data_IF_497381838581
#
_entry.id   IF_497381838581
#
_cell.length_a   1.000
_cell.length_b   1.000
_cell.length_c   1.000
_cell.angle_alpha   90.00
_cell.angle_beta   90.00
_cell.angle_gamma   90.00
#
_symmetry.space_group_name_H-M   'P 1'
#
loop_
_entity.id
_entity.type
_entity.pdbx_description
1 polymer ?
#
# COMPACT_ATOMS: atom_id res chain seq x y z
N UNK A 1 21.16 -22.18 -11.91
CA UNK A 1 20.43 -23.17 -10.39
C UNK A 1 19.38 -22.19 -10.13
N UNK A 2 17.93 -22.62 -10.02
CA UNK A 2 17.07 -21.95 -9.84
C UNK A 2 16.76 -21.70 -8.10
N UNK A 3 16.87 -20.63 -7.56
CA UNK A 3 16.82 -20.46 -5.97
C UNK A 3 15.69 -21.16 -5.88
N UNK A 4 15.24 -22.05 -5.20
CA UNK A 4 14.16 -22.73 -4.43
C UNK A 4 13.26 -22.39 -3.80
N UNK A 5 14.31 -22.08 -2.98
CA UNK A 5 14.27 -21.41 -1.11
C UNK A 5 13.25 -20.44 -0.65
N UNK A 6 13.19 -19.56 -2.14
CA UNK A 6 11.71 -18.45 -2.02
C UNK A 6 10.32 -18.91 -2.38
N UNK A 7 10.51 -19.95 -2.87
CA UNK A 7 8.85 -20.35 -2.77
C UNK A 7 8.61 -21.13 -1.66
N UNK A 8 9.02 -21.55 -0.72
CA UNK A 8 8.65 -22.67 0.27
C UNK A 8 8.42 -21.96 1.74
N UNK A 9 9.14 -20.50 1.75
CA UNK A 9 9.04 -20.17 2.71
C UNK A 9 7.90 -19.37 3.23
N UNK A 10 6.78 -18.99 2.39
CA UNK A 10 5.05 -19.33 2.79
C UNK A 10 4.47 -20.18 2.00
N UNK A 11 4.51 -21.61 2.14
CA UNK A 11 3.49 -22.71 1.95
C UNK A 11 2.60 -22.58 2.99
N UNK A 12 1.45 -21.32 3.50
CA UNK A 12 0.29 -21.70 4.26
C UNK A 12 -0.74 -22.49 3.90
N UNK A 13 -0.78 -23.27 4.08
CA UNK A 13 -1.85 -24.05 3.82
C UNK A 13 -3.49 -23.86 4.66
N UNK A 14 -4.78 -23.64 3.67
CA UNK A 14 -5.96 -23.82 3.98
C UNK A 14 -6.52 -24.47 4.59
N UNK A 15 -7.23 -24.64 5.86
CA UNK A 15 -8.14 -26.14 5.86
C UNK A 15 -9.93 -26.24 5.59
N UNK A 16 -9.76 -26.75 4.65
CA UNK A 16 -11.03 -26.60 3.52
C UNK A 16 -11.48 -27.75 3.75
N UNK A 17 -12.93 -27.86 4.83
CA UNK A 17 -13.48 -28.82 5.28
C UNK A 17 -12.60 -30.11 5.98
N UNK A 18 -11.68 -29.80 6.36
CA UNK A 18 -10.77 -30.88 7.22
C UNK A 18 -9.52 -32.06 6.21
N UNK A 19 -9.78 -31.09 4.75
CA UNK A 19 -8.09 -30.99 4.06
C UNK A 19 -7.85 -29.88 4.05
N UNK A 20 -6.45 -29.98 4.42
CA UNK A 20 -5.01 -29.11 3.67
C UNK A 20 -5.15 -28.70 2.40
N UNK A 21 -5.37 -27.92 1.69
CA UNK A 21 -5.05 -27.20 0.29
C UNK A 21 -4.34 -26.13 0.69
N UNK A 22 -3.40 -25.93 -0.35
CA UNK A 22 -2.49 -25.29 -0.65
C UNK A 22 -3.03 -23.19 -0.68
N UNK A 23 -2.53 -22.38 -0.16
CA UNK A 23 -2.98 -20.99 0.35
C UNK A 23 -3.71 -20.29 -1.53
N UNK A 24 -2.34 -20.78 -2.22
CA UNK A 24 -1.93 -20.02 -3.75
C UNK A 24 -3.16 -21.17 -4.59
N UNK A 25 -3.44 -22.19 -4.41
CA UNK A 25 -4.60 -23.02 -4.94
C UNK A 25 -5.54 -22.59 -4.61
N UNK A 26 -6.17 -22.51 -3.46
CA UNK A 26 -7.25 -21.90 -2.80
C UNK A 26 -7.87 -20.58 -3.69
N UNK A 27 -6.85 -19.54 -3.94
CA UNK A 27 -7.13 -17.79 -4.38
C UNK A 27 -7.42 -18.11 -5.69
N UNK A 28 -6.48 -19.34 -6.35
CA UNK A 28 -7.00 -19.68 -7.58
C UNK A 28 -8.88 -20.30 -7.90
N UNK A 29 -8.99 -20.93 -7.22
CA UNK A 29 -10.23 -21.60 -7.25
C UNK A 29 -11.44 -20.46 -6.77
N UNK A 30 -11.08 -19.37 -5.65
CA UNK A 30 -11.99 -18.49 -5.57
C UNK A 30 -12.16 -17.56 -6.42
N UNK A 31 -10.56 -17.60 -7.16
CA UNK A 31 -11.20 -16.58 -8.32
C UNK A 31 -12.01 -16.89 -9.63
N UNK A 32 -11.48 -18.50 -9.56
CA UNK A 32 -12.44 -18.74 -10.94
C UNK A 32 -13.94 -18.90 -10.41
N UNK A 33 -14.20 -18.91 -9.46
CA UNK A 33 -15.75 -19.27 -8.84
C UNK A 33 -16.16 -17.99 -8.97
N UNK A 34 -15.67 -17.22 -8.77
CA UNK A 34 -16.20 -15.26 -8.63
C UNK A 34 -16.36 -15.30 -9.73
N UNK A 35 -15.15 -14.94 -10.76
CA UNK A 35 -15.69 -14.81 -12.50
C UNK A 35 -16.48 -15.62 -12.42
N UNK A 36 -16.72 -17.09 -12.54
CA UNK A 36 -18.07 -17.99 -12.95
C UNK A 36 -19.27 -17.21 -12.59
N UNK A 37 -19.77 -16.50 -11.59
CA UNK A 37 -20.53 -15.38 -10.46
C UNK A 37 -20.85 -14.02 -11.02
N UNK A 38 -19.47 -13.78 -11.56
CA UNK A 38 -19.61 -12.43 -11.88
C UNK A 38 -19.90 -12.29 -13.58
N UNK A 39 -19.75 -13.64 -14.29
CA UNK A 39 -20.27 -13.95 -15.69
C UNK A 39 -21.69 -14.30 -15.46
N UNK A 40 -22.15 -15.37 -14.56
CA UNK A 40 -23.66 -15.49 -14.57
C UNK A 40 -24.64 -14.37 -13.98
N UNK A 41 -23.74 -13.35 -13.15
CA UNK A 41 -24.60 -12.45 -12.72
C UNK A 41 -24.45 -11.19 -13.47
N UNK A 42 -24.21 -11.16 -14.90
CA UNK A 42 -23.41 -10.33 -15.89
C UNK A 42 -24.61 -10.69 -16.89
N UNK A 43 -24.24 -12.49 -17.07
CA UNK A 43 -25.67 -12.71 -18.07
C UNK A 43 -26.96 -12.87 -18.14
N UNK A 44 -27.38 -12.68 -16.25
CA UNK A 44 -28.58 -12.92 -15.33
C UNK A 44 -29.20 -11.25 -15.37
N UNK A 45 -28.47 -10.59 -15.42
CA UNK A 45 -28.37 -8.42 -15.45
C UNK A 45 -28.63 -8.25 -16.74
N UNK A 46 -27.98 -8.80 -17.64
CA UNK A 46 -28.13 -8.58 -19.17
C UNK A 46 -29.65 -9.54 -19.35
N UNK A 47 -29.58 -10.32 -19.56
CA UNK A 47 -30.79 -11.40 -19.96
C UNK A 47 -32.27 -11.22 -19.27
N UNK A 48 -32.37 -10.25 -17.91
CA UNK A 48 -33.25 -9.97 -17.23
C UNK A 48 -33.83 -8.72 -17.11
N UNK A 49 -32.44 -7.89 -17.83
CA UNK A 49 -32.66 -6.09 -17.48
C UNK A 49 -32.56 -5.74 -19.37
N UNK A 50 -33.16 -6.14 -19.93
CA UNK A 50 -32.84 -5.62 -21.35
C UNK A 50 -33.82 -4.82 -21.76
N UNK A 51 -34.55 -3.58 -20.48
CA UNK A 51 -34.73 -2.62 -20.78
C UNK A 51 -34.16 -1.36 -19.31
N UNK A 52 -33.15 -0.71 -20.03
CA UNK A 52 -32.51 0.21 -19.61
C UNK A 52 -33.37 1.80 -18.94
N UNK A 53 -34.82 1.74 -18.32
CA UNK A 53 -35.41 2.53 -17.51
C UNK A 53 -34.86 2.35 -16.26
N UNK A 54 -33.91 3.41 -15.37
CA UNK A 54 -33.43 3.06 -14.22
C UNK A 54 -34.87 3.26 -13.07
N UNK A 55 -35.99 2.55 -12.72
CA UNK A 55 -36.30 2.46 -11.97
C UNK A 55 -36.31 1.01 -11.18
N UNK A 56 -35.04 0.79 -10.32
CA UNK A 56 -35.09 0.02 -9.14
C UNK A 56 -36.09 0.04 -8.36
N UNK A 57 -37.04 -1.17 -7.95
CA UNK A 57 -38.78 -0.88 -7.49
C UNK A 57 -38.12 -0.88 -5.78
N UNK A 58 -36.81 -1.22 -5.49
CA UNK A 58 -36.45 -0.37 -3.72
C UNK A 58 -36.11 0.75 -3.63
N UNK A 59 -35.84 1.26 -4.75
CA UNK A 59 -35.50 2.76 -4.83
C UNK A 59 -36.32 3.81 -4.92
N UNK A 60 -37.30 2.90 -6.15
CA UNK A 60 -39.26 3.74 -5.97
C UNK A 60 -39.72 3.77 -4.88
N UNK A 61 -39.32 2.82 -3.96
CA UNK A 61 -40.32 2.07 -2.52
C UNK A 61 -39.63 3.46 -1.65
N UNK A 62 -38.49 3.52 -1.58
CA UNK A 62 -37.78 4.29 -0.39
C UNK A 62 -37.98 5.66 -0.86
N UNK A 63 -37.84 5.82 -2.48
CA UNK A 63 -38.01 7.22 -2.63
C UNK A 63 -39.54 7.86 -2.45
N UNK A 64 -40.83 6.78 -2.73
CA UNK A 64 -41.88 6.69 -1.90
C UNK A 64 -41.90 7.10 -0.48
N UNK A 65 -40.75 6.31 0.41
CA UNK A 65 -41.26 6.78 1.80
C UNK A 65 -40.27 7.53 1.87
N UNK A 66 -39.49 8.38 1.26
CA UNK A 66 -39.18 9.07 2.20
C UNK A 66 -38.79 10.34 1.15
N UNK A 67 -39.79 11.16 1.08
CA UNK A 67 -40.09 12.50 -0.13
C UNK A 67 -39.02 13.38 0.30
N UNK A 68 -38.30 13.65 1.60
CA UNK A 68 -37.49 14.48 1.82
C UNK A 68 -36.15 14.40 0.87
N UNK A 69 -36.43 12.55 0.23
CA UNK A 69 -35.01 12.30 -0.80
C UNK A 69 -35.28 12.58 -1.90
N UNK A 70 -36.04 12.87 -2.42
CA UNK A 70 -36.47 13.72 -3.70
C UNK A 70 -35.33 15.03 -3.42
N UNK A 71 -34.34 15.08 -4.03
CA UNK A 71 -32.84 16.02 -4.26
C UNK A 71 -33.72 17.48 -4.16
N UNK A 72 -34.31 17.96 -3.71
CA UNK A 72 -34.09 19.70 -4.11
C UNK A 72 -32.59 20.03 -4.43
N UNK A 73 -33.25 21.00 -5.17
CA UNK A 73 -31.97 21.41 -6.02
C UNK A 73 -30.94 22.05 -5.75
N UNK A 74 -29.94 21.32 -5.61
CA UNK A 74 -28.89 21.73 -4.93
C UNK A 74 -28.85 22.92 -4.77
N UNK A 75 -28.27 23.89 -3.84
CA UNK A 75 -27.92 25.43 -3.77
C UNK A 75 -26.49 25.66 -4.35
N UNK A 76 -25.86 24.82 -4.38
CA UNK A 76 -24.19 24.93 -5.00
C UNK A 76 -24.68 23.94 -6.17
N UNK A 77 -23.24 24.11 -7.27
CA UNK A 77 -22.58 23.42 -8.34
C UNK A 77 -22.07 22.10 -7.52
N UNK A 78 -21.21 22.62 -6.43
CA UNK A 78 -20.84 21.72 -5.67
C UNK A 78 -20.97 20.79 -4.92
N UNK A 79 -22.10 20.80 -4.75
CA UNK A 79 -23.06 19.99 -3.88
C UNK A 79 -23.54 18.87 -4.99
N UNK A 80 -23.95 19.25 -5.98
CA UNK A 80 -24.92 19.00 -6.94
C UNK A 80 -23.64 17.86 -8.04
N UNK A 81 -22.24 18.35 -8.28
CA UNK A 81 -21.17 16.89 -8.66
C UNK A 81 -20.79 16.09 -7.34
N UNK A 82 -20.88 16.91 -6.48
CA UNK A 82 -20.78 16.22 -5.69
C UNK A 82 -21.70 14.53 -5.23
N UNK A 83 -22.78 14.68 -5.47
CA UNK A 83 -23.88 13.75 -5.40
C UNK A 83 -23.95 13.03 -6.75
N UNK A 84 -23.42 13.42 -7.70
CA UNK A 84 -23.70 13.04 -9.03
C UNK A 84 -22.59 11.75 -8.55
N UNK A 85 -21.33 11.94 -8.20
CA UNK A 85 -20.30 11.53 -7.83
C UNK A 85 -20.08 10.13 -6.85
N UNK A 86 -20.84 10.66 -6.04
CA UNK A 86 -20.84 9.97 -4.62
C UNK A 86 -22.05 8.54 -4.66
N UNK A 87 -23.17 8.82 -5.07
CA UNK A 87 -24.72 8.46 -5.08
C UNK A 87 -24.87 8.11 -6.58
N UNK A 88 -24.93 8.97 -7.47
CA UNK A 88 -25.42 8.51 -8.93
C UNK A 88 -24.78 7.77 -9.59
N UNK A 89 -23.41 8.07 -9.32
CA UNK A 89 -21.67 6.89 -9.72
C UNK A 89 -21.77 6.43 -8.82
N UNK A 90 -22.34 5.48 -7.48
CA UNK A 90 -21.86 4.76 -6.18
C UNK A 90 -20.44 4.79 -6.09
N UNK A 91 -20.25 6.01 -5.97
CA UNK A 91 -18.79 6.33 -5.38
C UNK A 91 -18.77 6.00 -4.18
N UNK A 92 -19.76 6.12 -3.10
CA UNK A 92 -19.78 5.68 -1.59
C UNK A 92 -19.73 4.33 -1.30
N UNK A 93 -20.37 2.91 -2.41
CA UNK A 93 -20.48 2.10 -2.37
C UNK A 93 -19.17 1.67 -2.50
N UNK A 94 -17.94 2.00 -3.31
CA UNK A 94 -16.79 1.94 -3.45
C UNK A 94 -16.12 2.19 -2.35
N UNK A 95 -16.06 3.35 -1.84
CA UNK A 95 -15.69 3.80 -0.95
C UNK A 95 -15.73 2.71 0.88
N UNK A 96 -17.14 2.16 0.56
CA UNK A 96 -17.08 1.25 1.66
C UNK A 96 -16.31 -0.16 1.31
N UNK A 97 -16.75 -0.23 0.13
CA UNK A 97 -16.17 -1.64 -0.23
C UNK A 97 -14.54 -1.71 0.24
N UNK A 98 -14.00 -0.35 -0.65
CA UNK A 98 -12.29 -0.26 -0.36
C UNK A 98 -12.16 0.15 1.73
N UNK A 99 -12.67 0.65 2.07
CA UNK A 99 -12.71 0.60 3.42
C UNK A 99 -13.02 -0.69 4.26
N UNK A 100 -13.66 -1.69 3.91
CA UNK A 100 -14.05 -3.00 4.32
C UNK A 100 -12.53 -3.89 3.62
N UNK A 101 -12.23 -3.67 2.69
CA UNK A 101 -11.16 -4.66 2.04
C UNK A 101 -9.57 -4.12 2.70
N UNK A 102 -9.74 -2.95 3.42
CA UNK A 102 -8.57 -2.70 4.21
C UNK A 102 -8.45 -2.77 5.52
N UNK A 103 -9.89 -2.49 6.23
CA UNK A 103 -10.24 -3.27 7.55
C UNK A 103 -9.45 -4.86 8.36
N UNK A 104 -9.78 -5.60 7.17
CA UNK A 104 -8.89 -6.64 7.82
C UNK A 104 -7.73 -7.05 7.91
N UNK A 105 -6.57 -6.14 7.04
CA UNK A 105 -5.31 -5.74 7.07
C UNK A 105 -4.70 -4.97 8.48
N UNK A 106 -5.95 -4.39 8.70
CA UNK A 106 -5.80 -3.74 10.46
C UNK A 106 -5.59 -4.88 11.78
N UNK A 107 -6.46 -5.74 11.63
CA UNK A 107 -6.65 -7.13 12.64
C UNK A 107 -5.42 -7.73 12.56
N UNK A 108 -5.18 -8.08 11.28
CA UNK A 108 -4.03 -9.51 10.80
C UNK A 108 -3.00 -9.02 11.12
N UNK A 109 -2.23 -7.84 11.44
CA UNK A 109 -1.09 -7.26 11.67
C UNK A 109 -0.48 -7.96 12.99
N UNK A 110 -1.50 -8.12 13.98
CA UNK A 110 -1.35 -8.38 15.22
C UNK A 110 -0.37 -9.76 15.82
N UNK A 111 -0.55 -10.61 14.96
CA UNK A 111 -0.73 -12.28 15.37
C UNK A 111 0.75 -12.82 14.97
N UNK A 112 1.64 -12.30 13.85
CA UNK A 112 2.93 -12.93 14.04
C UNK A 112 4.26 -11.85 14.32
N UNK A 113 4.92 -11.32 14.87
CA UNK A 113 6.58 -11.24 15.42
C UNK A 113 7.26 -12.28 15.38
N UNK A 114 8.35 -13.13 14.83
CA UNK A 114 8.82 -13.80 14.69
C UNK A 114 10.10 -13.63 16.36
N UNK A 115 10.24 -15.01 16.70
CA UNK A 115 10.47 -14.63 17.66
C UNK A 115 12.53 -13.95 17.80
N UNK A 116 13.12 -14.05 16.31
CA UNK A 116 14.32 -13.10 16.46
C UNK A 116 13.55 -11.61 16.28
N UNK A 117 12.76 -11.29 15.74
CA UNK A 117 12.23 -9.64 15.66
C UNK A 117 11.58 -8.90 17.03
N UNK A 118 11.31 -10.26 18.00
CA UNK A 118 11.17 -10.04 19.82
C UNK A 118 12.28 -10.14 20.36
N UNK A 119 13.23 -10.66 20.22
CA UNK A 119 14.42 -10.13 19.95
C UNK A 119 15.25 -9.07 20.07
N UNK A 120 15.16 -8.83 18.92
CA UNK A 120 15.84 -7.64 18.07
C UNK A 120 14.82 -6.37 18.76
N UNK A 121 13.66 -6.29 18.90
CA UNK A 121 12.89 -5.16 19.53
C UNK A 121 13.19 -5.38 20.86
N UNK A 122 13.71 -5.93 21.61
CA UNK A 122 13.97 -5.91 22.84
C UNK A 122 15.15 -5.42 23.00
N UNK A 123 16.07 -5.58 22.41
CA UNK A 123 17.75 -5.18 22.65
C UNK A 123 17.32 -3.77 21.82
N UNK A 124 16.49 -3.22 20.95
CA UNK A 124 16.23 -1.93 20.19
C UNK A 124 15.60 -0.92 21.52
N UNK A 125 14.97 -1.73 22.07
CA UNK A 125 14.11 -0.71 23.25
C UNK A 125 15.55 -0.47 24.38
N UNK A 126 15.89 -1.01 24.99
CA UNK A 126 17.45 -0.94 25.50
C UNK A 126 18.30 0.53 25.11
N UNK A 127 18.76 0.08 23.64
CA UNK A 127 19.78 0.89 23.06
C UNK A 127 18.98 2.17 22.88
N UNK A 128 18.31 2.09 22.53
CA UNK A 128 17.32 3.55 21.78
C UNK A 128 18.16 4.82 21.93
N UNK A 129 18.11 5.40 20.73
CA UNK A 129 18.30 6.87 20.90
C UNK A 129 20.04 6.72 20.92
N UNK A 130 20.82 8.28 21.27
CA UNK A 130 22.19 8.37 20.95
C UNK A 130 23.21 7.19 21.20
N UNK A 131 24.23 6.77 20.83
CA UNK A 131 25.20 6.47 21.25
C UNK A 131 26.26 6.78 22.42
N UNK A 132 25.80 6.05 23.24
CA UNK A 132 27.13 6.44 24.53
C UNK A 132 27.40 4.97 24.88
N UNK A 133 28.71 5.66 25.92
CA UNK A 133 30.06 4.38 26.22
C UNK A 133 29.17 3.65 27.01
N UNK A 134 27.89 3.46 27.96
CA UNK A 134 27.30 2.91 28.67
C UNK A 134 26.52 1.71 27.33
N UNK A 135 26.08 1.97 26.60
CA UNK A 135 25.61 1.02 25.54
C UNK A 135 26.25 0.23 24.68
N UNK A 136 27.62 0.74 24.42
CA UNK A 136 28.78 -0.02 23.81
C UNK A 136 29.10 -1.24 25.02
N UNK A 137 29.48 -0.87 26.56
CA UNK A 137 30.05 -1.80 27.06
C UNK A 137 28.25 -2.41 27.15
N UNK A 138 27.34 -2.65 27.43
CA UNK A 138 26.09 -3.97 27.41
C UNK A 138 26.29 -4.48 26.14
N UNK A 139 26.95 -3.80 24.60
CA UNK A 139 27.24 -4.42 23.84
C UNK A 139 28.17 -5.76 23.57
N UNK A 140 29.46 -5.14 24.52
CA UNK A 140 30.48 -5.86 24.88
C UNK A 140 30.06 -7.07 25.77
N UNK A 141 29.56 -7.06 26.58
CA UNK A 141 28.78 -7.84 27.64
C UNK A 141 28.10 -9.08 26.96
N UNK A 142 27.11 -8.59 26.07
CA UNK A 142 26.44 -9.35 25.65
C UNK A 142 27.10 -10.28 24.66
N UNK A 143 28.07 -9.79 23.56
CA UNK A 143 28.82 -10.42 23.12
C UNK A 143 29.57 -11.25 23.55
N UNK A 144 30.21 -11.08 24.68
CA UNK A 144 30.93 -12.52 25.62
C UNK A 144 30.02 -12.74 26.11
N UNK A 145 28.62 -13.11 26.50
CA UNK A 145 28.03 -13.58 27.14
C UNK A 145 27.54 -14.68 26.39
N UNK A 146 27.18 -14.18 24.70
CA UNK A 146 27.10 -15.18 23.96
C UNK A 146 28.46 -16.37 23.44
N UNK A 147 29.62 -15.60 23.35
CA UNK A 147 30.76 -16.34 23.05
C UNK A 147 30.99 -17.56 24.09
N UNK A 148 30.80 -17.11 25.61
CA UNK A 148 30.84 -17.85 26.28
C UNK A 148 29.73 -19.10 26.72
N UNK A 149 28.81 -18.90 26.02
CA UNK A 149 27.55 -19.66 26.20
C UNK A 149 27.72 -20.68 24.92
N UNK A 150 28.39 -19.94 23.73
CA UNK A 150 28.91 -21.13 22.12
C UNK A 150 30.32 -21.87 22.75
N UNK A 151 30.98 -21.93 23.85
CA UNK A 151 32.12 -22.49 24.19
C UNK A 151 31.51 -23.17 25.29
N UNK A 152 30.75 -23.21 25.98
CA UNK A 152 30.56 -24.18 27.37
C UNK A 152 28.95 -24.95 26.72
N UNK A 153 28.73 -24.98 24.77
CA UNK A 153 27.85 -25.78 24.36
C UNK A 153 28.83 -26.90 23.37
N UNK A 154 30.18 -26.36 23.01
CA UNK A 154 31.63 -26.92 22.45
C UNK A 154 31.88 -27.84 23.20
N UNK A 155 32.18 -27.47 24.37
CA UNK A 155 32.56 -28.39 25.94
C UNK A 155 31.57 -29.43 26.35
N UNK A 156 30.32 -29.23 25.88
CA UNK A 156 29.18 -30.35 26.48
C UNK A 156 29.35 -31.37 25.35
N UNK A 157 29.59 -30.69 23.99
CA UNK A 157 29.79 -31.87 22.65
C UNK A 157 30.78 -32.41 22.90
N UNK A 158 31.90 -31.88 23.33
CA UNK A 158 33.29 -32.88 23.46
C UNK A 158 33.07 -33.67 24.82
N UNK A 159 32.43 -33.12 25.89
CA UNK A 159 32.78 -34.70 26.93
C UNK A 159 31.08 -35.69 26.18
N UNK A 160 30.10 -35.23 25.66
CA UNK A 160 29.42 -36.24 24.86
C UNK A 160 30.26 -37.17 23.79
N UNK A 161 31.13 -36.44 22.99
CA UNK A 161 31.97 -37.44 22.35
C UNK A 161 33.16 -38.30 22.90
N UNK A 162 33.69 -37.59 24.10
CA UNK A 162 34.27 -39.07 24.65
C UNK A 162 33.70 -39.82 25.91
N UNK A 163 32.25 -39.92 25.36
CA UNK A 163 31.30 -40.73 26.11
C UNK A 163 31.19 -40.52 27.61
N UNK A 164 31.59 -39.77 28.30
CA UNK A 164 31.56 -39.12 29.45
C UNK A 164 30.11 -39.01 30.45
N UNK A 165 29.25 -38.43 28.95
CA UNK A 165 28.24 -38.18 29.42
C UNK A 165 26.67 -38.96 28.32
N UNK A 166 25.62 -39.32 28.70
CA UNK A 166 24.64 -39.63 27.62
C UNK A 166 24.07 -38.79 27.14
N UNK A 167 23.37 -39.04 25.91
CA UNK A 167 22.74 -38.39 25.31
C UNK A 167 21.59 -37.33 26.02
N UNK A 168 21.21 -38.11 26.60
CA UNK A 168 19.98 -37.05 27.98
C UNK A 168 20.29 -36.17 28.84
N UNK A 169 21.87 -36.73 29.22
CA UNK A 169 22.86 -35.80 30.01
C UNK A 169 23.17 -34.24 28.84
N UNK A 170 23.69 -34.48 27.89
CA UNK A 170 23.91 -33.82 26.71
C UNK A 170 22.82 -32.62 26.21
N UNK A 171 21.76 -33.16 26.18
CA UNK A 171 20.72 -32.34 26.24
C UNK A 171 20.47 -31.16 26.89
N UNK A 172 20.32 -32.14 28.49
CA UNK A 172 20.23 -31.37 29.46
C UNK A 172 20.84 -30.02 30.01
N UNK A 173 22.16 -30.48 29.97
CA UNK A 173 23.53 -29.45 30.22
C UNK A 173 23.44 -28.34 29.40
N UNK A 174 22.79 -28.63 28.01
CA UNK A 174 22.64 -27.58 26.58
C UNK A 174 21.55 -26.47 26.66
N UNK A 175 20.73 -27.29 27.25
CA UNK A 175 19.15 -26.24 27.62
C UNK A 175 19.10 -24.86 27.77
N UNK A 176 20.13 -24.27 28.55
CA UNK A 176 20.54 -23.25 29.24
C UNK A 176 20.66 -22.40 28.10
N UNK A 177 22.00 -22.85 27.81
CA UNK A 177 22.85 -22.08 26.56
C UNK A 177 22.21 -22.17 25.71
N UNK A 178 21.43 -22.81 25.26
CA UNK A 178 20.54 -22.62 23.67
C UNK A 178 19.25 -21.56 24.11
N UNK A 179 18.98 -21.62 25.26
CA UNK A 179 17.91 -20.38 25.18
C UNK A 179 18.29 -19.09 25.15
N UNK A 180 20.10 -19.00 25.44
CA UNK A 180 20.86 -17.87 25.27
C UNK A 180 20.81 -17.64 23.80
N UNK A 181 22.13 -18.75 22.55
CA UNK A 181 22.13 -18.69 21.78
C UNK A 181 20.76 -18.38 20.72
N UNK A 182 19.64 -18.62 21.08
CA UNK A 182 18.21 -17.97 20.45
C UNK A 182 18.56 -16.49 19.80
N UNK A 183 19.12 -16.00 21.17
CA UNK A 183 19.46 -14.29 20.51
C UNK A 183 20.10 -14.18 19.37
N UNK A 184 21.07 -14.81 19.37
CA UNK A 184 22.45 -14.75 18.52
C UNK A 184 22.23 -14.16 16.88
N UNK A 185 21.21 -14.64 16.28
CA UNK A 185 20.71 -13.92 15.08
C UNK A 185 20.01 -12.61 15.25
N UNK A 186 19.38 -12.19 16.15
CA UNK A 186 19.27 -10.80 16.61
C UNK A 186 20.43 -9.76 17.41
N UNK A 187 21.33 -10.24 18.08
CA UNK A 187 22.26 -9.70 18.50
C UNK A 187 23.14 -9.47 16.84
N UNK A 188 23.50 -10.18 16.54
CA UNK A 188 24.04 -10.62 14.97
C UNK A 188 23.70 -9.17 13.94
N UNK A 189 22.23 -8.83 13.95
CA UNK A 189 21.79 -7.54 13.25
C UNK A 189 22.09 -6.34 14.19
N UNK A 190 22.31 -6.69 15.38
CA UNK A 190 22.75 -5.55 16.17
C UNK A 190 24.16 -4.78 15.76
N UNK A 191 24.56 -5.59 15.79
CA UNK A 191 25.88 -5.69 15.67
C UNK A 191 26.65 -4.60 14.45
N UNK A 192 25.73 -5.85 13.30
CA UNK A 192 25.58 -4.67 11.57
C UNK A 192 25.54 -3.30 12.05
N UNK A 193 24.24 -3.04 12.74
CA UNK A 193 23.81 -1.70 12.54
C UNK A 193 24.65 -1.11 13.21
N UNK A 194 25.39 -1.43 14.67
CA UNK A 194 26.38 -0.66 15.28
C UNK A 194 27.88 -0.24 14.47
N UNK A 195 28.22 -1.35 13.89
CA UNK A 195 29.21 -1.27 13.03
C UNK A 195 29.06 0.31 11.85
N UNK A 196 27.39 0.20 11.48
CA UNK A 196 27.16 1.32 10.45
C UNK A 196 27.22 2.76 11.39
N UNK A 197 26.59 3.18 12.45
CA UNK A 197 26.78 4.09 13.39
C UNK A 197 27.75 4.74 13.00
N UNK A 198 28.92 3.86 13.91
CA UNK A 198 30.84 3.92 13.72
C UNK A 198 31.13 4.60 12.98
N UNK A 199 30.53 3.82 11.05
CA UNK A 199 31.38 4.14 10.13
C UNK A 199 30.70 5.19 9.98
N UNK A 200 29.37 5.92 10.33
CA UNK A 200 28.85 7.19 9.93
C UNK A 200 29.22 8.51 10.51
N UNK A 201 30.16 7.69 11.64
CA UNK A 201 30.52 9.12 12.65
C UNK A 201 29.45 9.62 14.20
N UNK A 202 28.97 8.68 14.31
CA UNK A 202 27.57 8.43 15.40
C UNK A 202 26.59 8.75 15.10
N UNK A 203 25.36 8.68 15.41
CA UNK A 203 24.21 8.57 15.08
C UNK A 203 23.12 7.63 16.63
N UNK A 204 21.78 7.76 16.48
CA UNK A 204 21.02 6.92 17.31
C UNK A 204 20.16 5.65 16.64
N UNK A 205 20.30 4.84 17.58
CA UNK A 205 19.96 3.34 17.60
C UNK A 205 18.26 3.66 17.40
N UNK A 206 17.80 3.44 15.80
CA UNK A 206 16.15 3.40 16.01
C UNK A 206 15.61 2.27 15.55
N UNK A 207 15.31 1.97 16.10
CA UNK A 207 13.73 0.29 15.74
C UNK A 207 13.65 0.62 14.09
N UNK A 208 14.11 -0.15 13.72
CA UNK A 208 13.63 0.43 12.00
C UNK A 208 12.97 -0.67 11.32
N UNK A 209 12.65 -1.76 11.47
CA UNK A 209 11.76 -2.90 11.18
C UNK A 209 10.37 -2.12 10.73
N UNK A 210 10.08 -1.53 11.51
CA UNK A 210 8.57 -0.60 11.34
C UNK A 210 8.66 0.29 9.75
N UNK A 211 9.70 1.41 10.01
CA UNK A 211 9.83 2.03 8.94
C UNK A 211 10.75 1.43 7.90
N UNK A 212 11.23 0.63 8.10
CA UNK A 212 11.51 -0.48 6.41
C UNK A 212 10.43 -0.93 6.21
N UNK A 213 9.18 -1.59 7.02
CA UNK A 213 7.63 -1.88 6.05
C UNK A 213 6.94 -0.68 5.53
N UNK A 214 6.97 0.49 6.22
CA UNK A 214 6.36 1.35 5.67
C UNK A 214 6.93 2.04 4.18
N UNK A 215 8.31 2.57 4.75
CA UNK A 215 8.75 3.18 3.47
C UNK A 215 9.16 2.13 2.03
N UNK A 216 8.86 0.40 2.49
CA UNK A 216 8.48 -0.24 1.05
C UNK A 216 7.07 -0.34 0.42
N UNK A 217 6.28 0.11 1.05
CA UNK A 217 4.73 0.25 0.91
C UNK A 217 4.36 -1.28 0.16
N UNK A 218 2.79 -0.70 0.45
CA UNK A 218 2.23 -2.29 -0.13
C UNK A 218 1.65 -1.75 -1.93
N UNK A 219 2.26 -2.59 -2.60
CA UNK A 219 2.26 -2.69 -4.56
C UNK A 219 0.71 -3.29 -4.38
N UNK A 220 -0.20 -3.93 -3.59
CA UNK A 220 -1.40 -4.44 -3.37
C UNK A 220 -1.80 -3.54 -2.82
N UNK A 221 -1.94 -2.60 -2.04
CA UNK A 221 -2.39 -1.45 -1.77
C UNK A 221 -2.41 -0.41 -2.83
N UNK A 222 -1.59 -0.53 -3.71
CA UNK A 222 -1.24 0.72 -4.38
C UNK A 222 -2.29 0.51 -5.54
N UNK A 223 -2.50 -1.31 -6.14
CA UNK A 223 -3.23 -1.37 -7.47
C UNK A 223 -4.60 -1.35 -7.05
N UNK A 224 -4.92 -1.89 -5.83
CA UNK A 224 -6.17 -1.37 -4.81
C UNK A 224 -6.46 0.17 -5.35
N UNK A 225 -6.19 1.15 -4.78
CA UNK A 225 -5.92 2.56 -5.00
C UNK A 225 -6.16 2.60 -6.93
N UNK A 226 -5.51 2.39 -7.28
CA UNK A 226 -5.21 2.88 -8.74
C UNK A 226 -6.82 1.98 -9.04
N UNK A 227 -6.80 1.05 -8.68
CA UNK A 227 -8.44 0.17 -9.50
C UNK A 227 -9.86 1.33 -9.17
N UNK A 228 -10.12 1.70 -7.77
CA UNK A 228 -10.87 2.42 -7.01
C UNK A 228 -10.62 3.11 -7.80
N UNK A 229 -9.85 4.16 -7.89
CA UNK A 229 -10.28 5.41 -8.94
C UNK A 229 -10.33 5.31 -9.96
N UNK A 230 -10.05 4.13 -10.91
CA UNK A 230 -10.72 3.95 -12.34
C UNK A 230 -12.37 3.35 -11.72
N UNK A 231 -12.42 2.99 -11.00
CA UNK A 231 -14.19 2.54 -10.59
C UNK A 231 -14.75 3.76 -10.46
N UNK A 232 -14.19 4.89 -9.35
CA UNK A 232 -14.98 6.04 -9.40
C UNK A 232 -15.13 7.35 -10.09
N UNK A 233 -14.13 6.70 -11.30
CA UNK A 233 -14.01 8.32 -12.07
C UNK A 233 -14.27 8.18 -13.27
N UNK A 234 -14.09 6.74 -13.88
CA UNK A 234 -14.38 6.92 -15.62
C UNK A 234 -15.91 7.14 -15.87
N UNK A 235 -16.74 7.64 -14.71
CA UNK A 235 -18.11 7.94 -15.80
C UNK A 235 -18.39 9.41 -15.09
N UNK A 236 -17.56 10.51 -15.07
CA UNK A 236 -17.80 11.48 -14.46
C UNK A 236 -17.83 12.47 -16.05
N UNK A 237 -17.43 11.97 -16.88
CA UNK A 237 -17.63 12.89 -18.24
C UNK A 237 -18.35 12.22 -19.19
N UNK A 238 -18.14 10.80 -19.14
CA UNK A 238 -18.32 10.06 -20.17
C UNK A 238 -19.88 9.85 -20.60
N UNK A 239 -20.48 9.70 -19.10
CA UNK A 239 -21.91 9.43 -18.52
C UNK A 239 -23.04 11.06 -19.24
N UNK A 240 -22.19 12.17 -19.23
CA UNK A 240 -22.83 13.48 -19.88
C UNK A 240 -22.74 13.55 -21.21
N UNK A 241 -21.62 12.77 -22.19
CA UNK A 241 -21.16 12.82 -23.62
C UNK A 241 -21.98 11.64 -24.20
N UNK A 242 -22.68 10.58 -22.93
CA UNK A 242 -23.35 9.70 -23.71
C UNK A 242 -24.83 10.40 -23.89
N UNK A 243 -25.46 10.75 -22.88
CA UNK A 243 -26.89 11.50 -22.92
C UNK A 243 -26.86 12.77 -23.61
N UNK A 244 -25.77 13.19 -24.24
CA UNK A 244 -25.67 14.57 -25.04
C UNK A 244 -25.82 15.35 -24.10
N UNK A 245 -26.65 15.47 -22.64
CA UNK A 245 -26.40 16.46 -21.39
C UNK A 245 -25.60 17.31 -21.30
N UNK A 246 -24.38 17.51 -22.37
CA UNK A 246 -23.52 18.70 -21.99
C UNK A 246 -23.92 19.47 -22.42
N UNK A 247 -24.33 19.56 -23.81
CA UNK A 247 -25.35 20.89 -24.28
C UNK A 247 -26.21 21.74 -23.82
N UNK A 248 -26.80 20.62 -23.14
CA UNK A 248 -27.80 21.63 -21.99
C UNK A 248 -26.98 21.97 -20.99
N UNK A 249 -26.18 21.51 -20.34
CA UNK A 249 -25.33 21.95 -19.04
C UNK A 249 -25.10 23.37 -19.67
N UNK A 250 -24.73 23.47 -20.84
CA UNK A 250 -23.94 24.39 -20.98
C UNK A 250 -24.46 25.90 -21.59
N UNK A 251 -26.03 25.47 -21.82
CA UNK A 251 -26.46 27.04 -21.88
C UNK A 251 -26.82 27.95 -20.13
N UNK A 252 -26.60 27.02 -19.02
CA UNK A 252 -26.64 27.53 -17.78
C UNK A 252 -25.28 28.56 -17.49
N UNK A 253 -25.74 29.44 -17.03
CA UNK A 253 -24.44 30.35 -16.26
C UNK A 253 -23.34 29.82 -15.74
N UNK A 254 -23.69 28.86 -14.65
CA UNK A 254 -22.37 28.63 -14.25
C UNK A 254 -22.05 26.72 -14.75
N UNK A 255 -22.26 26.43 -16.00
CA UNK A 255 -22.14 25.47 -16.49
C UNK A 255 -21.28 25.15 -17.86
N UNK A 256 -20.19 26.34 -17.68
CA UNK A 256 -19.24 25.94 -18.79
C UNK A 256 -18.43 25.45 -18.02
N UNK A 257 -17.01 26.31 -17.92
CA UNK A 257 -16.12 26.13 -17.00
C UNK A 257 -16.04 26.06 -15.92
N UNK A 258 -16.92 26.20 -15.04
CA UNK A 258 -17.48 26.30 -13.64
C UNK A 258 -17.51 25.09 -13.46
N UNK A 259 -18.70 24.05 -13.79
CA UNK A 259 -18.74 22.88 -13.65
C UNK A 259 -17.98 21.97 -14.02
N UNK A 260 -16.81 21.87 -14.86
CA UNK A 260 -15.92 21.22 -15.36
C UNK A 260 -14.84 21.34 -14.41
N UNK A 261 -14.39 22.79 -13.79
CA UNK A 261 -13.77 22.86 -12.73
C UNK A 261 -13.80 21.82 -11.58
N UNK A 262 -15.11 22.49 -10.71
CA UNK A 262 -16.11 21.60 -9.72
C UNK A 262 -15.59 20.14 -9.88
N UNK A 263 -16.04 19.29 -11.19
CA UNK A 263 -15.63 18.18 -10.87
C UNK A 263 -14.35 17.58 -11.23
N UNK A 264 -13.28 18.07 -11.93
CA UNK A 264 -11.81 17.76 -11.47
C UNK A 264 -11.28 17.86 -10.02
N UNK A 265 -11.76 18.84 -9.56
CA UNK A 265 -11.59 19.05 -8.04
C UNK A 265 -12.28 18.43 -7.24
N UNK A 266 -13.27 18.23 -7.34
CA UNK A 266 -14.29 17.37 -6.40
C UNK A 266 -13.14 15.61 -7.03
N UNK A 267 -12.94 15.48 -7.86
CA UNK A 267 -12.26 13.74 -8.15
C UNK A 267 -11.15 14.07 -7.66
N UNK A 268 -10.36 15.09 -7.60
CA UNK A 268 -8.89 14.83 -7.03
C UNK A 268 -9.05 15.21 -5.24
N UNK A 269 -10.10 15.63 -4.72
CA UNK A 269 -10.35 15.95 -3.50
C UNK A 269 -10.79 14.53 -2.85
N UNK A 270 -11.37 13.51 -3.25
CA UNK A 270 -11.99 12.27 -3.34
C UNK A 270 -10.90 11.51 -3.45
N UNK A 271 -10.15 11.47 -4.18
CA UNK A 271 -9.13 10.35 -4.77
C UNK A 271 -7.72 10.50 -3.37
N UNK A 272 -7.77 12.07 -3.14
CA UNK A 272 -6.26 12.72 -1.90
C UNK A 272 -7.33 11.84 -0.51
N UNK A 273 -8.49 11.90 -0.68
CA UNK A 273 -9.56 11.44 0.79
C UNK A 273 -9.16 10.03 1.11
N UNK A 274 -9.32 8.94 -0.31
CA UNK A 274 -9.36 7.93 -0.31
C UNK A 274 -7.60 7.29 -0.04
N UNK A 275 -7.06 7.98 -0.91
CA UNK A 275 -5.65 8.02 -0.06
C UNK A 275 -4.91 8.19 1.11
N UNK A 276 -5.23 9.34 1.21
CA UNK A 276 -5.08 9.61 2.98
C UNK A 276 -5.89 8.41 3.68
N UNK A 277 -6.61 8.10 3.41
CA UNK A 277 -7.82 7.21 4.66
C UNK A 277 -6.39 5.89 4.38
N UNK A 278 -6.56 5.26 3.28
CA UNK A 278 -5.47 4.19 3.01
C UNK A 278 -3.95 3.78 3.89
N UNK A 279 -3.09 5.42 3.32
CA UNK A 279 -2.10 5.29 4.07
C UNK A 279 -1.93 5.88 5.52
N UNK A 280 -3.16 6.67 6.04
CA UNK A 280 -3.23 6.66 7.70
C UNK A 280 -3.84 5.62 8.05
N UNK A 281 -3.96 4.37 7.60
CA UNK A 281 -4.67 3.28 8.22
C UNK A 281 -3.24 2.05 8.05
N UNK A 282 -2.67 2.20 6.78
CA UNK A 282 -1.19 1.00 6.73
C UNK A 282 -0.38 1.98 8.23
N UNK A 283 -0.15 3.23 8.21
CA UNK A 283 0.67 4.12 9.26
C UNK A 283 0.22 3.60 10.97
N UNK A 284 -0.94 3.65 11.23
CA UNK A 284 -1.89 3.17 12.20
C UNK A 284 -1.47 1.68 12.75
N UNK A 285 -1.98 0.97 11.69
CA UNK A 285 -1.27 -0.58 11.96
C UNK A 285 0.04 -0.97 12.32
N UNK A 286 1.21 -0.59 11.47
CA UNK A 286 2.49 -0.14 11.72
C UNK A 286 2.88 0.04 12.69
N UNK A 287 2.82 1.11 13.42
CA UNK A 287 2.51 1.92 15.06
C UNK A 287 2.23 0.75 15.81
N UNK A 288 1.14 0.49 15.66
CA UNK A 288 0.54 -0.27 17.08
C UNK A 288 1.64 -1.64 16.69
N UNK A 289 1.75 -2.55 16.12
CA UNK A 289 2.63 -3.77 16.17
C UNK A 289 4.32 -3.65 16.48
N UNK A 290 4.89 -2.44 15.45
CA UNK A 290 6.33 -2.31 15.45
C UNK A 290 6.75 -1.19 16.74
N UNK A 291 5.72 0.15 16.68
CA UNK A 291 6.03 0.92 17.48
C UNK A 291 6.84 2.24 16.71
N UNK A 292 6.61 2.87 16.20
CA UNK A 292 7.19 4.17 15.51
C UNK A 292 7.55 5.19 16.61
N UNK A 293 8.83 5.10 17.35
CA UNK A 293 9.56 6.11 17.74
C UNK A 293 10.78 6.89 16.99
N UNK A 294 11.12 7.93 18.05
CA UNK A 294 12.33 8.39 17.35
C UNK A 294 12.37 9.69 16.20
N UNK A 295 11.33 9.93 16.01
CA UNK A 295 10.62 10.41 14.49
C UNK A 295 11.78 12.05 14.48
N UNK A 296 12.18 12.56 15.54
CA UNK A 296 13.58 13.44 14.89
C UNK A 296 14.64 12.61 14.97
N UNK A 297 15.34 11.64 15.27
CA UNK A 297 16.26 11.12 14.70
C UNK A 297 16.69 11.43 13.24
N UNK A 298 18.07 11.33 12.97
CA UNK A 298 18.40 11.46 11.37
C UNK A 298 17.41 10.02 10.06
N UNK A 299 17.21 10.08 9.41
CA UNK A 299 17.08 9.21 8.74
C UNK A 299 18.31 7.99 8.08
N UNK A 300 19.72 9.08 8.51
CA UNK A 300 20.66 8.09 7.93
C UNK A 300 21.04 7.40 8.83
N UNK A 301 20.80 7.25 10.14
CA UNK A 301 21.28 6.46 11.30
C UNK A 301 20.23 4.96 10.95
N UNK A 302 19.57 4.89 10.13
CA UNK A 302 18.98 3.37 9.64
C UNK A 302 19.59 2.68 8.09
N UNK A 303 20.35 2.18 8.81
CA UNK A 303 21.36 1.38 7.74
C UNK A 303 21.25 1.59 6.38
N UNK A 304 19.54 1.16 5.91
CA UNK A 304 19.12 0.95 4.74
C UNK A 304 18.76 1.99 3.80
N UNK A 305 18.86 3.61 4.97
CA UNK A 305 19.02 4.30 4.36
C UNK A 305 20.26 5.76 4.55
N UNK A 306 21.61 5.24 4.72
CA UNK A 306 22.63 5.47 5.05
C UNK A 306 22.92 6.46 3.64
N UNK A 307 22.74 6.26 2.55
CA UNK A 307 22.88 7.20 1.16
C UNK A 307 22.14 8.27 1.61
N UNK A 308 21.30 8.45 2.28
CA UNK A 308 20.39 9.74 2.62
C UNK A 308 21.21 10.77 3.49
N UNK A 309 21.30 12.12 3.16
CA UNK A 309 21.44 13.15 4.11
C UNK A 309 21.42 13.14 5.50
N UNK A 310 22.63 13.28 6.27
CA UNK A 310 22.03 13.48 7.82
C UNK A 310 21.22 14.29 8.63
N UNK A 311 21.16 15.65 8.08
CA UNK A 311 19.78 16.28 8.34
C UNK A 311 18.33 16.60 7.94
N UNK A 312 18.29 15.16 7.00
CA UNK A 312 16.62 14.76 7.69
C UNK A 312 16.27 14.61 8.03
N UNK A 313 15.54 14.45 9.20
CA UNK A 313 14.58 13.79 10.44
C UNK A 313 13.72 12.27 9.56
N UNK A 314 13.42 11.68 10.08
CA UNK A 314 12.34 10.72 9.96
C UNK A 314 10.87 11.47 9.20
N UNK A 315 10.55 12.01 10.21
CA UNK A 315 9.28 12.72 9.65
C UNK A 315 9.19 13.16 8.42
N UNK A 316 10.07 13.98 8.43
CA UNK A 316 10.47 14.73 6.91
C UNK A 316 10.40 13.75 5.74
N UNK A 317 11.17 12.82 5.92
CA UNK A 317 11.52 11.72 4.98
C UNK A 317 10.31 10.98 4.72
N UNK A 318 9.23 11.04 5.67
CA UNK A 318 8.16 10.42 5.85
C UNK A 318 6.73 10.89 4.99
N UNK A 319 7.37 12.64 5.16
CA UNK A 319 5.91 13.08 4.21
C UNK A 319 6.05 13.46 3.24
N UNK A 320 7.27 13.75 2.49
CA UNK A 320 8.11 13.68 1.35
C UNK A 320 7.53 12.16 0.69
N UNK A 321 7.43 10.66 1.18
CA UNK A 321 7.15 9.57 0.99
C UNK A 321 5.50 9.48 0.63
N UNK A 322 4.89 10.30 1.38
CA UNK A 322 3.70 10.32 1.60
C UNK A 322 2.91 11.26 0.03
N UNK A 323 3.55 12.39 0.33
CA UNK A 323 3.95 13.48 -1.07
C UNK A 323 3.60 12.96 -2.34
N UNK A 324 5.06 11.87 -2.49
CA UNK A 324 5.12 11.53 -3.98
C UNK A 324 3.75 10.41 -4.36
N UNK A 325 3.44 9.48 -3.20
CA UNK A 325 2.39 8.63 -3.14
C UNK A 325 1.30 9.08 -3.46
N UNK A 326 0.64 10.38 -3.17
CA UNK A 326 -0.56 10.94 -3.22
C UNK A 326 0.07 11.81 -4.64
N UNK A 327 0.95 12.30 -4.93
CA UNK A 327 1.26 12.64 -6.65
C UNK A 327 1.05 11.72 -7.67
N UNK A 328 1.07 10.27 -6.90
CA UNK A 328 0.48 9.44 -8.04
C UNK A 328 -0.73 8.74 -8.30
N UNK A 329 -1.24 9.09 -7.11
CA UNK A 329 -2.87 9.01 -7.43
C UNK A 329 -3.61 10.41 -8.16
N UNK A 330 -3.03 11.00 -8.23
CA UNK A 330 -3.38 12.53 -8.44
C UNK A 330 -3.48 12.00 -10.08
N UNK A 331 -2.13 11.97 -10.34
CA UNK A 331 -1.89 11.61 -11.67
C UNK A 331 -2.41 10.49 -12.70
N UNK A 332 -2.94 9.50 -11.57
CA UNK A 332 -3.72 8.11 -12.35
C UNK A 332 -5.22 8.74 -12.16
N UNK A 333 -5.64 9.48 -11.48
CA UNK A 333 -6.98 10.56 -11.43
C UNK A 333 -7.02 10.99 -12.95
N UNK A 334 -6.10 12.58 -12.74
CA UNK A 334 -6.11 12.83 -14.05
C UNK A 334 -6.33 12.06 -15.10
N UNK A 335 -5.32 10.77 -15.68
CA UNK A 335 -5.51 10.42 -16.61
C UNK A 335 -7.05 9.70 -17.07
N UNK A 336 -7.22 9.03 -16.17
CA UNK A 336 -8.99 8.61 -15.98
C UNK A 336 -9.70 9.80 -16.26
N UNK A 337 -9.97 10.64 -15.78
CA UNK A 337 -10.19 12.24 -16.12
C UNK A 337 -10.25 12.54 -17.37
N UNK A 338 -9.35 12.22 -17.99
CA UNK A 338 -8.99 12.35 -19.52
C UNK A 338 -9.73 11.15 -20.33
N UNK A 339 -9.25 10.09 -19.91
CA UNK A 339 -10.05 8.62 -20.98
C UNK A 339 -11.63 8.98 -20.77
N UNK A 340 -12.04 9.82 -19.63
CA UNK A 340 -13.82 9.56 -19.68
C UNK A 340 -13.80 11.10 -20.18
N UNK A 341 -13.66 11.73 -20.28
CA UNK A 341 -13.60 13.35 -21.52
C UNK A 341 -13.56 13.17 -22.50
N UNK A 342 -12.69 12.31 -23.31
CA UNK A 342 -12.77 11.44 -24.41
C UNK A 342 -13.89 10.54 -25.64
N UNK A 343 -14.17 9.65 -24.50
CA UNK A 343 -15.04 8.49 -24.36
C UNK A 343 -16.24 8.54 -24.43
N UNK A 344 -17.47 8.34 -25.44
CA UNK A 344 -18.60 8.87 -25.08
C UNK A 344 -19.28 7.38 -24.27
N UNK A 345 -18.77 6.32 -24.42
CA UNK A 345 -19.24 4.80 -23.82
C UNK A 345 -18.44 4.97 -22.33
N UNK A 346 -18.93 4.90 -21.48
CA UNK A 346 -18.74 4.57 -20.11
C UNK A 346 -18.05 3.00 -19.46
N UNK A 347 -18.41 2.31 -20.53
CA UNK A 347 -18.21 1.05 -20.61
C UNK A 347 -16.30 0.53 -20.79
N UNK A 348 -16.45 1.45 -22.31
CA UNK A 348 -15.10 1.94 -22.78
C UNK A 348 -14.24 2.54 -21.87
N UNK A 349 -14.91 3.38 -21.40
CA UNK A 349 -14.02 4.39 -20.75
C UNK A 349 -13.20 3.68 -19.32
N UNK A 350 -13.81 2.58 -18.83
CA UNK A 350 -13.88 2.13 -17.77
C UNK A 350 -12.74 1.01 -17.90
N UNK A 351 -13.05 0.02 -18.80
CA UNK A 351 -12.04 -1.10 -19.33
C UNK A 351 -10.56 -0.11 -19.49
N UNK A 352 -11.13 0.75 -20.45
CA UNK A 352 -9.70 1.56 -20.93
C UNK A 352 -8.33 2.05 -19.78
N UNK A 353 -9.43 2.25 -18.53
CA UNK A 353 -8.54 2.92 -17.75
C UNK A 353 -7.90 1.81 -16.41
N UNK A 354 -9.09 0.99 -16.11
CA UNK A 354 -8.30 -0.38 -15.55
C UNK A 354 -7.21 -0.80 -16.45
N UNK A 355 -7.02 -1.36 -17.66
CA UNK A 355 -6.38 -1.93 -18.95
C UNK A 355 -4.69 -1.24 -18.44
N UNK A 356 -4.93 -0.02 -18.98
CA UNK A 356 -3.92 1.11 -18.84
C UNK A 356 -3.21 1.01 -17.73
N UNK A 357 -3.57 1.72 -16.48
CA UNK A 357 -3.50 1.35 -15.02
C UNK A 357 -2.86 0.85 -14.18
N UNK A 358 -3.74 -0.44 -14.34
CA UNK A 358 -3.86 -1.69 -13.62
C UNK A 358 -2.30 -2.79 -13.91
N UNK A 359 -2.92 -2.26 -15.71
CA UNK A 359 -2.25 -3.90 -16.10
C UNK A 359 -0.84 -4.13 -15.81
N UNK A 360 -0.21 -2.47 -15.85
CA UNK A 360 1.36 -2.77 -16.21
C UNK A 360 1.91 -3.27 -14.43
N UNK A 361 0.85 -3.18 -13.63
CA UNK A 361 0.72 -3.13 -12.46
C UNK A 361 0.97 -4.47 -11.86
N UNK A 362 -0.07 -5.40 -12.36
CA UNK A 362 -0.02 -6.67 -12.76
C UNK A 362 1.14 -7.51 -13.33
N UNK A 363 1.63 -7.47 -14.48
CA UNK A 363 2.60 -7.39 -15.13
C UNK A 363 3.70 -7.83 -14.01
N UNK A 364 4.30 -6.13 -13.67
CA UNK A 364 4.82 -6.40 -12.61
C UNK A 364 5.44 -7.16 -11.38
N UNK A 365 4.12 -7.20 -10.48
CA UNK A 365 3.87 -8.88 -9.53
C UNK A 365 3.96 -9.94 -10.56
N UNK A 366 3.77 -9.86 -11.53
CA UNK A 366 4.66 -12.08 -12.48
C UNK A 366 6.43 -11.50 -12.55
N UNK A 367 6.60 -10.96 -12.13
CA UNK A 367 8.07 -10.48 -12.38
C UNK A 367 8.73 -10.38 -13.23
N UNK A 368 7.94 -9.58 -14.27
CA UNK A 368 8.86 -8.14 -15.77
C UNK A 368 9.12 -6.86 -15.10
N UNK A 369 10.01 -6.60 -14.85
CA UNK A 369 10.67 -5.81 -14.12
C UNK A 369 10.52 -4.77 -15.16
N UNK A 370 10.53 -4.57 -16.44
CA UNK A 370 10.27 -3.37 -17.40
C UNK A 370 9.13 -3.02 -17.39
N UNK A 371 8.07 -3.66 -16.92
CA UNK A 371 6.53 -3.39 -16.95
C UNK A 371 6.45 -2.20 -15.46
N UNK A 372 7.29 -2.06 -14.97
CA UNK A 372 7.81 -1.24 -13.59
C UNK A 372 7.80 0.24 -14.11
N UNK A 373 8.24 0.42 -15.30
CA UNK A 373 8.81 1.64 -15.92
C UNK A 373 7.18 1.85 -16.58
N UNK A 374 6.16 1.52 -17.39
CA UNK A 374 5.34 2.34 -17.53
C UNK A 374 4.39 2.77 -16.74
N UNK A 375 4.35 1.88 -15.88
CA UNK A 375 3.05 2.28 -14.61
C UNK A 375 4.18 3.65 -13.26
N UNK A 376 2.73 3.75 -12.78
CA UNK A 376 3.08 5.05 -11.50
C UNK A 376 3.66 4.38 -10.26
N UNK A 377 4.01 2.93 -10.49
CA UNK A 377 4.65 2.33 -9.21
C UNK A 377 5.96 2.58 -8.47
N UNK A 378 7.18 3.01 -9.48
CA UNK A 378 8.49 3.88 -8.67
C UNK A 378 7.89 5.14 -7.96
N UNK A 379 6.96 6.18 -8.18
CA UNK A 379 6.60 6.84 -7.72
C UNK A 379 6.18 6.66 -6.00
N UNK A 380 4.59 5.29 -6.03
CA UNK A 380 4.35 4.60 -5.16
C UNK A 380 5.66 3.67 -3.76
N UNK A 381 6.64 3.54 -4.32
CA UNK A 381 7.98 2.73 -4.11
C UNK A 381 8.83 3.81 -3.95
N UNK A 382 8.77 4.84 -4.33
CA UNK A 382 9.68 5.80 -3.96
C UNK A 382 10.71 5.66 -2.76
N UNK A 383 10.02 4.78 -1.57
CA UNK A 383 10.66 5.01 -0.22
C UNK A 383 12.10 3.78 -0.48
N UNK A 384 11.82 3.28 -1.23
CA UNK A 384 13.15 2.11 -1.56
C UNK A 384 14.42 2.19 -2.81
N UNK A 385 13.64 3.42 -3.50
CA UNK A 385 14.10 4.18 -4.46
C UNK A 385 15.11 5.16 -4.50
N UNK A 386 15.15 5.89 -3.62
CA UNK A 386 16.00 6.99 -2.74
C UNK A 386 17.08 6.10 -2.15
N UNK A 387 17.15 4.95 -1.98
CA UNK A 387 18.42 4.33 -1.60
C UNK A 387 19.82 3.72 -2.82
N UNK A 388 19.06 3.85 -3.96
CA UNK A 388 19.65 3.24 -5.41
C UNK A 388 20.06 4.78 -5.96
N UNK A 389 21.12 4.93 -6.32
CA UNK A 389 21.64 6.50 -7.23
C UNK A 389 20.63 6.04 -8.40
N UNK A 390 20.75 5.22 -8.95
CA UNK A 390 20.07 5.38 -10.26
C UNK A 390 18.34 5.06 -10.43
N UNK A 391 17.60 4.47 -8.79
CA UNK A 391 16.59 4.46 -9.01
C UNK A 391 15.90 6.15 -8.61
N UNK A 392 16.74 6.56 -7.93
CA UNK A 392 16.69 8.12 -7.25
C UNK A 392 16.20 8.93 -8.74
N UNK A 393 16.74 8.99 -9.44
CA UNK A 393 16.64 9.61 -11.00
C UNK A 393 15.30 9.36 -11.35
N UNK A 394 15.29 7.94 -11.47
CA UNK A 394 13.46 7.64 -12.50
C UNK A 394 13.02 8.21 -11.55
N UNK A 395 12.66 8.04 -10.09
CA UNK A 395 11.81 9.02 -9.62
C UNK A 395 11.84 10.06 -9.40
N UNK A 396 12.54 10.88 -9.63
CA UNK A 396 12.33 12.55 -9.87
C UNK A 396 12.13 12.27 -11.62
N UNK A 397 12.41 11.85 -12.71
CA UNK A 397 11.61 11.92 -14.32
C UNK A 397 10.30 11.36 -13.88
N UNK A 398 9.89 10.54 -12.87
CA UNK A 398 8.78 9.90 -12.82
C UNK A 398 7.38 11.79 -11.94
N UNK A 399 8.06 12.02 -10.84
CA UNK A 399 7.96 13.42 -10.47
C UNK A 399 7.64 14.21 -11.23
N UNK A 400 8.55 14.78 -12.49
CA UNK A 400 7.95 15.61 -13.53
C UNK A 400 7.34 15.12 -14.43
N UNK A 401 7.17 13.74 -14.87
CA UNK A 401 6.51 13.65 -15.57
C UNK A 401 4.55 13.24 -14.86
N UNK A 402 4.54 12.99 -13.95
CA UNK A 402 3.43 13.11 -13.12
C UNK A 402 2.76 15.20 -13.32
N UNK A 403 3.65 15.70 -12.54
CA UNK A 403 3.28 17.30 -12.58
C UNK A 403 3.28 17.59 -13.73
N UNK A 404 4.13 17.45 -14.76
CA UNK A 404 3.44 18.03 -16.37
C UNK A 404 2.39 17.55 -16.83
N UNK A 405 2.14 15.94 -16.62
CA UNK A 405 0.87 15.18 -17.20
C UNK A 405 -0.82 16.39 -16.13
N UNK A 406 -0.89 16.56 -15.13
CA UNK A 406 -1.51 17.32 -14.15
C UNK A 406 -1.70 18.49 -15.19
N UNK A 407 -0.90 19.09 -15.04
CA UNK A 407 -0.81 20.63 -16.02
C UNK A 407 -0.92 20.62 -17.25
N UNK A 408 -0.84 19.99 -18.29
CA UNK A 408 -1.26 19.55 -19.67
C UNK A 408 -2.99 19.21 -19.54
N UNK A 409 -3.67 17.95 -18.75
CA UNK A 409 -4.41 17.04 -18.64
C UNK A 409 -5.92 18.18 -18.37
N UNK A 410 -5.32 18.61 -17.10
CA UNK A 410 -6.68 19.57 -16.35
C UNK A 410 -7.09 20.55 -17.84
N UNK A 411 -6.04 21.72 -17.99
CA UNK A 411 -6.73 22.43 -19.14
C UNK A 411 -7.40 21.76 -20.75
N UNK A 412 -6.68 20.83 -21.21
CA UNK A 412 -7.18 20.14 -22.30
C UNK A 412 -8.29 19.78 -21.80
N UNK A 413 -8.96 18.91 -20.74
CA UNK A 413 -9.85 18.65 -20.56
C UNK A 413 -11.01 19.43 -20.53
N UNK A 414 -10.63 21.11 -20.11
CA UNK A 414 -11.12 22.01 -20.12
C UNK A 414 -11.25 22.46 -21.29
N UNK A 415 -10.74 22.60 -22.46
CA UNK A 415 -10.82 23.06 -23.81
C UNK A 415 -12.09 21.95 -25.02
N UNK A 416 -11.70 20.54 -24.51
CA UNK A 416 -12.45 19.69 -24.97
C UNK A 416 -13.84 19.48 -24.81
N UNK A 417 -14.04 19.61 -23.47
CA UNK A 417 -15.29 19.65 -23.19
C UNK A 417 -16.39 21.15 -23.48
N UNK A 418 -15.21 22.01 -23.86
CA UNK A 418 -15.75 23.56 -24.20
C UNK A 418 -15.96 23.31 -25.96
N UNK A 419 -15.82 22.64 -26.62
CA UNK A 419 -15.66 21.92 -27.85
C UNK A 419 -17.35 21.44 -28.20
N UNK A 420 -17.58 20.43 -27.13
CA UNK A 420 -18.87 19.13 -27.38
C UNK A 420 -19.94 20.81 -27.39
#
# INVERSE_FOLDING_TARGET
>A
MIQTNTFYSTYSTIDVFGAPVSAPASVWVLFALFSVLLLAATVFVYVKKKNYQVGMPLVQKIRKRFPKLRGTPAASVWVQEAYKLLIVNKGIVLILVFALLIFPKLAQQNVYLSTDELYYKNYMQILSGELTPEKESYLQAEQQNLADAQAEITRIEQLYQENKITEIQRVQYEQPYQSILMKQNAFQRIMQYYNHLTQQGGGSFVYDSGYQILYKGSQITFLALVIFCALCFFNVFSMELKNNTVKLIRTLPKGRSYTIRCKVVLSFVVGISITGIAQGLEFFSINEVYGLNQWNASIASIPMFSVLPGWLPIWGYTAILFGLRLLAIISNTAIVLLISSVNKNSLISMLLSIFLLAAPIILSFMGINLTQYFSLLPLAQAGTSFTDSGKFIICMLYTGAAVSSICFICPFIKKKMMTY
#
